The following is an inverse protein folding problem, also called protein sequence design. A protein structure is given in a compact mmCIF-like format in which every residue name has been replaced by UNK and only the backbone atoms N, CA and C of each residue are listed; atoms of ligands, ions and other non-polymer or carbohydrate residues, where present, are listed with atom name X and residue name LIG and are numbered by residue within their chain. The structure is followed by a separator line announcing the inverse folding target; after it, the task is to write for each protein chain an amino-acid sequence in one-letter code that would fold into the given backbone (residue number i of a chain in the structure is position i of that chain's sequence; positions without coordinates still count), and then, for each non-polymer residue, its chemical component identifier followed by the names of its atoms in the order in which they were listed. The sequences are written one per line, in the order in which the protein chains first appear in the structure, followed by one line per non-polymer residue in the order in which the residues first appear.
data_IF_764960583847
#
_entry.id   IF_764960583847
#
_cell.length_a   1.000
_cell.length_b   1.000
_cell.length_c   1.000
_cell.angle_alpha   90.00
_cell.angle_beta   90.00
_cell.angle_gamma   90.00
#
_symmetry.space_group_name_H-M   'P 1'
#
loop_
_entity.id
_entity.type
_entity.pdbx_description
1 polymer ?
#
# COMPACT_ATOMS: atom_id res chain seq x y z
N UNK A 1 24.95 -1.32 14.46
CA UNK A 1 24.02 -0.65 15.47
C UNK A 1 23.58 1.12 15.17
N UNK A 2 24.73 2.04 14.28
CA UNK A 2 24.13 3.21 13.80
C UNK A 2 23.23 3.05 12.78
N UNK A 3 23.44 2.38 12.15
CA UNK A 3 22.39 2.02 10.33
C UNK A 3 20.93 2.24 10.99
N UNK A 4 20.77 0.92 12.19
CA UNK A 4 19.49 0.79 12.18
C UNK A 4 18.36 1.59 12.98
N UNK A 5 19.62 2.68 13.80
CA UNK A 5 18.85 3.62 14.68
C UNK A 5 18.29 5.04 13.54
N UNK A 6 19.32 5.24 13.22
CA UNK A 6 19.01 6.01 11.86
C UNK A 6 17.95 5.35 11.01
N UNK A 7 18.14 4.37 10.70
CA UNK A 7 16.69 4.05 9.58
C UNK A 7 15.28 4.16 10.73
N UNK A 8 15.26 3.51 11.88
CA UNK A 8 14.32 3.94 12.54
C UNK A 8 13.83 5.29 12.65
N UNK A 9 14.75 6.40 13.00
CA UNK A 9 14.31 7.75 13.43
C UNK A 9 13.80 8.25 11.87
N UNK A 10 14.01 7.73 10.60
CA UNK A 10 13.69 8.04 9.13
C UNK A 10 12.83 7.91 9.35
N UNK A 11 12.21 6.56 9.68
CA UNK A 11 10.59 5.88 9.55
C UNK A 11 9.49 6.69 10.54
N UNK A 12 10.27 7.49 11.90
CA UNK A 12 9.00 7.73 12.66
C UNK A 12 8.87 9.02 12.16
N UNK A 13 10.13 9.57 11.64
CA UNK A 13 9.25 10.89 10.83
C UNK A 13 8.84 10.89 9.69
N UNK A 14 9.08 9.83 9.04
CA UNK A 14 8.04 9.36 7.87
C UNK A 14 6.46 9.11 7.96
N UNK A 15 6.47 8.15 9.49
CA UNK A 15 5.33 8.01 10.10
C UNK A 15 4.79 9.76 10.28
N UNK A 16 5.21 9.99 11.31
CA UNK A 16 4.57 11.36 11.57
C UNK A 16 4.29 12.64 10.57
N UNK A 17 5.35 12.68 9.69
CA UNK A 17 4.83 13.69 8.14
C UNK A 17 3.60 12.73 7.85
N UNK A 18 3.20 11.78 8.01
CA UNK A 18 2.42 11.09 6.68
C UNK A 18 0.89 11.60 8.08
N UNK A 19 0.55 10.94 9.07
CA UNK A 19 -0.27 11.42 10.18
C UNK A 19 -0.87 13.10 9.58
N UNK A 20 0.06 13.96 9.72
CA UNK A 20 0.14 15.17 9.56
C UNK A 20 -0.52 15.59 8.28
N UNK A 21 -0.10 15.18 7.03
CA UNK A 21 -0.68 14.97 5.57
C UNK A 21 -1.80 14.64 5.59
N UNK A 22 -2.26 13.31 6.23
CA UNK A 22 -3.96 13.16 6.56
C UNK A 22 -4.08 13.91 7.02
N UNK A 23 -4.06 14.78 7.99
CA UNK A 23 -5.01 15.51 8.84
C UNK A 23 -5.17 16.41 8.41
N UNK A 24 -4.02 17.26 7.39
CA UNK A 24 -4.27 18.42 5.95
C UNK A 24 -5.20 17.73 5.48
N UNK A 25 -5.26 16.12 4.73
CA UNK A 25 -6.00 15.76 3.32
C UNK A 25 -7.11 15.60 3.90
N UNK A 26 -7.40 15.43 5.38
CA UNK A 26 -9.00 15.39 5.75
C UNK A 26 -9.78 16.83 5.66
N UNK A 27 -8.59 17.91 6.17
CA UNK A 27 -9.07 19.08 6.56
C UNK A 27 -9.63 19.65 5.05
N UNK A 28 -8.50 19.62 4.07
CA UNK A 28 -9.00 19.91 2.60
C UNK A 28 -9.14 19.28 1.93
N UNK A 29 -10.03 18.01 1.91
CA UNK A 29 -11.18 17.09 1.54
C UNK A 29 -10.36 16.56 0.35
N UNK A 30 -9.05 16.19 0.29
CA UNK A 30 -7.81 15.61 -0.80
C UNK A 30 -7.72 13.90 -0.23
N UNK A 31 -8.72 13.09 -0.64
CA UNK A 31 -8.99 12.11 -0.77
C UNK A 31 -8.04 11.10 -1.40
N UNK A 32 -7.26 11.42 -2.52
CA UNK A 32 -6.75 10.41 -3.12
C UNK A 32 -5.03 11.05 -2.48
N UNK A 33 -4.65 12.05 -1.53
CA UNK A 33 -3.49 12.75 -0.83
C UNK A 33 -3.52 11.28 0.41
N UNK A 34 -4.74 11.53 0.69
CA UNK A 34 -5.19 10.55 2.31
C UNK A 34 -4.85 8.96 1.59
N UNK A 35 -5.78 8.44 0.68
CA UNK A 35 -5.24 6.96 0.18
C UNK A 35 -3.72 6.68 -0.40
N UNK A 36 -3.32 7.65 -0.93
CA UNK A 36 -1.37 7.47 -1.08
C UNK A 36 -0.95 7.49 0.01
N UNK A 37 -0.84 8.40 1.19
CA UNK A 37 -0.39 8.42 2.67
C UNK A 37 -0.40 6.90 2.95
N UNK A 38 -1.52 6.63 2.99
CA UNK A 38 -2.05 5.18 3.93
C UNK A 38 -0.85 4.33 2.87
N UNK A 39 -1.66 4.19 1.72
CA UNK A 39 -0.40 3.44 0.62
C UNK A 39 0.83 3.14 1.27
N UNK A 40 1.81 4.39 1.27
CA UNK A 40 2.98 4.52 1.59
C UNK A 40 3.49 4.02 3.16
N UNK A 41 2.51 4.25 4.03
CA UNK A 41 2.68 3.34 5.33
C UNK A 41 2.68 2.14 5.52
N UNK A 42 1.63 1.72 4.19
CA UNK A 42 1.64 0.11 4.43
C UNK A 42 3.13 -0.51 3.88
N UNK A 43 3.49 -0.01 2.53
CA UNK A 43 5.19 -0.55 2.69
C UNK A 43 5.80 -0.26 3.55
N UNK A 44 6.34 1.00 3.98
CA UNK A 44 7.16 1.03 5.16
C UNK A 44 6.79 0.33 6.46
N UNK A 45 6.23 -0.13 6.79
CA UNK A 45 5.26 -1.26 7.85
C UNK A 45 5.87 -2.40 7.48
N UNK A 46 5.41 -2.58 6.14
CA UNK A 46 6.09 -4.12 5.24
C UNK A 46 7.57 -4.57 5.58
N UNK A 47 8.25 -3.17 5.22
CA UNK A 47 9.72 -3.36 5.03
C UNK A 47 10.29 -3.00 6.72
N UNK A 48 9.31 -2.80 7.49
CA UNK A 48 10.00 -2.96 9.04
C UNK A 48 9.43 -4.07 9.90
N UNK A 49 9.16 -5.04 8.85
CA UNK A 49 8.24 -6.28 9.11
C UNK A 49 6.88 -6.11 10.06
N UNK A 50 6.10 -4.97 10.00
CA UNK A 50 5.26 -4.78 10.88
C UNK A 50 3.74 -5.06 10.17
N UNK A 51 3.45 -6.39 9.99
CA UNK A 51 2.80 -6.94 8.88
C UNK A 51 1.07 -6.61 9.50
N UNK A 52 0.97 -6.56 10.50
CA UNK A 52 -0.32 -5.76 11.08
C UNK A 52 -0.91 -4.36 10.77
N UNK A 53 -0.03 -3.65 10.83
CA UNK A 53 0.09 -2.26 10.37
C UNK A 53 0.12 -1.93 9.16
N UNK A 54 0.86 -2.42 7.96
CA UNK A 54 1.07 -2.48 6.94
C UNK A 54 -0.26 -3.34 6.87
N UNK A 55 -0.94 -4.18 6.65
CA UNK A 55 -2.20 -4.26 6.19
C UNK A 55 -3.75 -3.26 6.69
N UNK A 56 -3.15 -2.68 8.00
CA UNK A 56 -4.02 -1.88 8.16
C UNK A 56 -4.05 -0.60 7.49
N UNK A 57 -2.64 0.09 7.25
CA UNK A 57 -2.79 0.98 6.51
C UNK A 57 -3.18 0.31 4.96
N UNK A 58 -2.75 -0.98 4.55
CA UNK A 58 -3.48 -0.98 3.41
C UNK A 58 -4.67 -1.01 2.85
N UNK A 59 -5.45 -1.27 3.65
CA UNK A 59 -7.16 -1.69 4.08
C UNK A 59 -7.79 -0.20 4.11
N UNK A 60 -7.07 0.57 4.99
CA UNK A 60 -7.42 2.25 4.97
C UNK A 60 -7.82 2.72 3.71
N UNK A 61 -6.75 2.75 2.56
CA UNK A 61 -6.21 3.03 1.59
C UNK A 61 -6.75 2.40 0.64
N UNK A 62 -7.20 1.38 0.62
CA UNK A 62 -8.03 0.68 -0.59
C UNK A 62 -9.62 1.06 -0.33
N UNK A 63 -10.07 1.21 0.88
CA UNK A 63 -11.27 1.83 0.98
C UNK A 63 -11.90 3.38 0.75
N UNK A 64 -10.78 4.17 1.14
CA UNK A 64 -10.71 5.53 0.47
C UNK A 64 -10.45 5.21 -1.47
N UNK A 65 -10.04 4.52 -1.98
CA UNK A 65 -9.47 4.45 -3.24
C UNK A 65 -11.12 3.96 -4.09
N UNK A 66 -11.82 2.57 -3.28
CA UNK A 66 -12.98 2.15 -3.53
C UNK A 66 -13.96 3.17 -3.83
N UNK A 67 -14.04 3.37 -2.41
CA UNK A 67 -15.19 4.98 -2.28
C UNK A 67 -14.92 5.82 -3.22
N UNK A 68 -13.92 6.71 -3.37
CA UNK A 68 -13.70 7.57 -4.56
C UNK A 68 -13.31 7.09 -5.92
N UNK A 69 -13.20 5.44 -6.50
CA UNK A 69 -13.39 5.05 -7.63
C UNK A 69 -11.79 5.24 -8.04
N UNK A 70 -10.73 5.14 -7.05
CA UNK A 70 -9.23 5.52 -7.73
C UNK A 70 -8.49 4.12 -8.35
N UNK A 71 -9.11 3.84 -9.36
CA UNK A 71 -8.56 2.33 -9.81
C UNK A 71 -6.70 1.42 -9.67
N UNK A 72 -6.23 2.85 -9.84
CA UNK A 72 -5.27 2.72 -10.18
C UNK A 72 -4.24 2.42 -8.20
N UNK A 73 -4.82 3.15 -7.54
CA UNK A 73 -4.46 3.55 -6.29
C UNK A 73 -5.02 1.84 -5.17
N UNK A 74 -6.47 1.41 -5.78
CA UNK A 74 -6.83 0.41 -5.39
C UNK A 74 -5.92 -0.83 -6.19
N UNK A 75 -5.24 -0.55 -6.69
CA UNK A 75 -4.51 -1.91 -7.71
C UNK A 75 -2.91 -2.03 -7.02
N UNK A 76 -2.76 -0.90 -6.76
CA UNK A 76 -1.88 -1.11 -6.12
C UNK A 76 -1.72 -1.42 -4.90
N UNK A 77 -2.55 -1.22 -3.93
CA UNK A 77 -2.94 -1.84 -2.62
C UNK A 77 -3.29 -3.22 -2.84
N UNK A 78 -4.10 -3.63 -3.30
CA UNK A 78 -4.19 -5.45 -3.97
C UNK A 78 -2.64 -5.78 -3.97
N UNK A 79 -1.49 -5.14 -4.68
CA UNK A 79 -0.19 -5.26 -4.87
C UNK A 79 0.89 -5.78 -3.29
N UNK A 80 0.32 -4.89 -2.95
CA UNK A 80 0.91 -4.50 -1.49
C UNK A 80 0.23 -5.63 -0.34
N UNK A 81 -1.07 -5.78 -0.63
CA UNK A 81 -1.35 -6.59 0.50
C UNK A 81 -0.86 -8.12 0.06
N UNK A 82 -0.81 -8.29 -1.04
CA UNK A 82 -0.29 -10.08 -1.56
C UNK A 82 1.31 -9.99 -1.35
N UNK A 83 1.89 -8.64 -1.00
CA UNK A 83 2.83 -8.86 -0.66
C UNK A 83 3.27 -9.13 1.30
N UNK A 84 2.56 -8.49 1.61
CA UNK A 84 1.78 -8.70 3.37
C UNK A 84 1.53 -10.00 3.48
N UNK A 85 0.88 -10.73 2.45
CA UNK A 85 0.00 -12.31 2.98
C UNK A 85 1.30 -13.16 2.26
N UNK A 86 2.18 -12.95 1.39
CA UNK A 86 3.35 -13.51 1.31
C UNK A 86 4.17 -13.86 2.38
N UNK A 87 4.73 -12.85 3.00
CA UNK A 87 5.54 -12.54 4.13
C UNK A 87 4.81 -12.90 5.29
N UNK A 88 3.50 -13.45 5.37
CA UNK A 88 2.71 -13.99 6.14
C UNK A 88 2.47 -15.74 5.68
N UNK A 89 3.24 -16.46 4.63
CA UNK A 89 3.47 -17.35 4.17
C UNK A 89 1.60 -18.17 3.50
N UNK A 90 1.01 -16.72 3.30
CA UNK A 90 -0.66 -17.04 3.00
C UNK A 90 -0.33 -17.07 1.59
N UNK A 91 -0.23 -17.60 0.88
CA UNK A 91 0.43 -18.01 -0.59
C UNK A 91 -0.55 -17.82 -1.46
N UNK A 92 -2.13 -18.32 -1.22
CA UNK A 92 -3.11 -18.76 -1.82
C UNK A 92 -3.40 -17.47 -1.95
N UNK A 93 -4.01 -16.67 -0.84
CA UNK A 93 -4.69 -15.48 -0.60
C UNK A 93 -3.68 -14.32 -1.52
N UNK A 94 -2.46 -14.42 -1.49
CA UNK A 94 -1.58 -13.41 -1.78
C UNK A 94 -2.02 -13.73 -3.35
N UNK A 95 -1.85 -14.72 -4.21
CA UNK A 95 -2.21 -15.00 -5.40
C UNK A 95 -3.52 -15.01 -6.08
N UNK A 96 -4.74 -14.81 -4.99
CA UNK A 96 -6.00 -14.33 -5.61
C UNK A 96 -5.81 -12.56 -5.82
N UNK A 97 -4.78 -11.87 -4.25
CA UNK A 97 -5.19 -10.11 -4.36
C UNK A 97 -4.56 -9.71 -5.64
N UNK A 98 -3.11 -10.62 -6.35
CA UNK A 98 -2.76 -10.26 -7.83
C UNK A 98 -3.42 -10.62 -8.47
N UNK A 99 -4.25 -11.61 -8.54
CA UNK A 99 -4.96 -11.61 -9.90
C UNK A 99 -6.01 -10.51 -9.85
N UNK A 100 -6.91 -10.01 -8.52
CA UNK A 100 -7.46 -9.11 -8.52
C UNK A 100 -6.55 -7.50 -8.74
N UNK A 101 -5.55 -7.31 -8.56
CA UNK A 101 -4.66 -6.27 -8.76
C UNK A 101 -4.34 -5.79 -10.13
N UNK A 102 -4.28 -7.29 -10.87
CA UNK A 102 -4.24 -7.64 -12.87
C UNK A 102 -5.66 -6.86 -13.30
N UNK A 103 -6.70 -7.91 -12.64
CA UNK A 103 -7.77 -7.31 -13.60
C UNK A 103 -8.09 -6.10 -13.50
N UNK A 104 -8.00 -5.36 -12.24
CA UNK A 104 -7.82 -3.62 -12.29
C UNK A 104 -6.87 -2.95 -13.51
N UNK A 105 -5.62 -3.45 -13.33
CA UNK A 105 -4.98 -2.72 -14.42
C UNK A 105 -5.30 -2.99 -15.82
N UNK A 106 -5.55 -4.28 -15.87
CA UNK A 106 -6.11 -4.81 -17.43
C UNK A 106 -7.55 -3.35 -17.63
N UNK A 107 -8.12 -3.32 -16.57
CA UNK A 107 -9.36 -2.30 -16.72
C UNK A 107 -9.07 -1.07 -17.11
N UNK A 108 -8.10 -0.83 -16.66
CA UNK A 108 -7.74 0.66 -16.77
C UNK A 108 -6.52 0.80 -18.00
N UNK A 109 -6.19 -0.06 -18.43
CA UNK A 109 -5.69 0.17 -19.66
C UNK A 109 -3.96 0.40 -19.15
N UNK A 110 -3.31 -0.54 -18.09
CA UNK A 110 -1.86 -0.01 -17.84
C UNK A 110 -1.29 -1.89 -17.79
N UNK A 111 -1.05 -1.85 -18.54
CA UNK A 111 -0.41 -3.54 -19.05
C UNK A 111 0.78 -3.73 -18.58
N UNK A 112 1.73 -2.64 -18.37
CA UNK A 112 2.97 -2.39 -17.37
C UNK A 112 3.01 -2.79 -16.71
N UNK A 113 2.18 -2.69 -15.75
CA UNK A 113 1.98 -3.21 -14.22
C UNK A 113 1.67 -4.34 -14.23
N UNK A 114 1.02 -5.01 -15.15
CA UNK A 114 0.51 -6.30 -15.40
C UNK A 114 1.43 -7.32 -15.15
N UNK A 115 2.75 -7.19 -16.34
CA UNK A 115 3.79 -7.63 -16.25
C UNK A 115 4.94 -7.71 -15.12
N UNK A 116 5.00 -6.69 -13.89
CA UNK A 116 5.46 -6.62 -12.99
C UNK A 116 5.27 -7.74 -12.17
N UNK A 117 4.19 -7.50 -12.19
CA UNK A 117 3.31 -8.16 -11.23
C UNK A 117 3.29 -10.14 -11.52
N UNK A 118 3.37 -9.95 -13.04
CA UNK A 118 3.63 -11.97 -13.40
C UNK A 118 5.01 -12.13 -13.13
N UNK A 119 6.29 -11.38 -13.07
CA UNK A 119 7.80 -11.46 -13.05
C UNK A 119 7.98 -11.77 -11.39
N UNK A 120 7.12 -11.13 -10.64
CA UNK A 120 7.22 -11.37 -9.23
C UNK A 120 6.85 -12.88 -8.56
N UNK A 121 5.93 -13.67 -9.36
CA UNK A 121 5.52 -14.47 -8.65
C UNK A 121 6.85 -16.12 -9.38
#
# INVERSE_FOLDING_TARGET
MAYVYRLRGELDKAKQMLVQSMDISELSGDQVGLAKSHGNLAVIYLNCNELEKAEESCKISLEIATKFGYQEIKANQYVTLAAIYRERNELEEAATLLKKARDVFEKIGMPQRVEDICTGI
#
